data_IF_291230791719
#
_entry.id   IF_291230791719
#
_cell.length_a   1.000
_cell.length_b   1.000
_cell.length_c   1.000
_cell.angle_alpha   90.00
_cell.angle_beta   90.00
_cell.angle_gamma   90.00
#
_symmetry.space_group_name_H-M   'P 1'
#
loop_
_entity.id
_entity.type
_entity.pdbx_description
1 polymer ?
#
# COMPACT_ATOMS: atom_id res chain seq x y z
N UNK A 1 10.50 -5.52 9.49
CA UNK A 1 10.74 -4.95 8.58
C UNK A 1 12.16 -4.70 7.90
N UNK A 2 13.28 -5.17 8.75
CA UNK A 2 14.47 -5.38 8.03
C UNK A 2 14.76 -6.62 6.93
N UNK A 3 13.88 -7.70 7.18
CA UNK A 3 14.16 -8.64 5.88
C UNK A 3 12.91 -8.05 4.81
N UNK A 4 12.00 -8.29 4.88
CA UNK A 4 11.04 -7.16 3.74
C UNK A 4 11.81 -5.85 3.20
N UNK A 5 12.73 -5.09 3.81
CA UNK A 5 13.81 -3.77 3.25
C UNK A 5 14.48 -4.34 2.14
N UNK A 6 15.44 -5.47 2.79
CA UNK A 6 16.74 -6.33 2.02
C UNK A 6 16.19 -6.66 1.04
N UNK A 7 15.29 -7.92 0.77
CA UNK A 7 14.33 -8.12 -0.37
C UNK A 7 13.80 -7.07 -1.16
N UNK A 8 13.28 -5.99 -0.68
CA UNK A 8 12.53 -4.84 -1.58
C UNK A 8 13.82 -3.89 -2.39
N UNK A 9 14.62 -3.63 -1.56
CA UNK A 9 16.02 -3.17 -1.87
C UNK A 9 16.93 -4.05 -3.32
N UNK A 10 16.96 -5.41 -2.96
CA UNK A 10 17.72 -6.59 -4.07
C UNK A 10 16.72 -6.31 -5.25
N UNK A 11 15.19 -6.59 -5.73
CA UNK A 11 14.38 -6.58 -6.41
C UNK A 11 14.78 -5.05 -7.09
N UNK A 12 14.93 -3.98 -6.32
CA UNK A 12 15.04 -2.53 -7.46
C UNK A 12 16.61 -2.45 -7.95
N UNK A 13 17.43 -3.13 -6.71
CA UNK A 13 19.28 -3.32 -7.24
C UNK A 13 19.08 -4.00 -8.86
N UNK A 14 18.25 -5.22 -8.65
CA UNK A 14 18.47 -6.49 -9.64
C UNK A 14 17.77 -5.94 -10.73
N UNK A 15 16.93 -4.57 -11.09
CA UNK A 15 15.80 -4.02 -11.66
C UNK A 15 14.64 -5.19 -12.33
N UNK A 16 13.89 -5.66 -11.52
CA UNK A 16 13.36 -6.81 -11.21
C UNK A 16 11.94 -6.06 -10.76
N UNK A 17 11.91 -4.52 -9.76
CA UNK A 17 11.23 -3.51 -9.87
C UNK A 17 11.82 -2.38 -10.32
N UNK A 18 10.83 -1.39 -10.83
CA UNK A 18 11.36 -0.36 -11.06
C UNK A 18 11.85 0.73 -9.56
N UNK A 19 10.56 0.66 -8.85
CA UNK A 19 11.12 0.93 -7.59
C UNK A 19 9.71 0.42 -6.55
N UNK A 20 9.88 0.92 -5.28
CA UNK A 20 8.98 0.25 -4.15
C UNK A 20 8.70 1.19 -2.86
N UNK A 21 7.80 1.36 -2.69
CA UNK A 21 7.34 1.74 -1.20
C UNK A 21 6.20 0.65 -0.41
N UNK A 22 6.57 0.78 0.82
CA UNK A 22 6.17 -0.01 1.37
C UNK A 22 5.71 -0.18 3.12
N UNK A 23 4.94 0.19 3.66
CA UNK A 23 4.28 1.16 4.73
C UNK A 23 3.44 -0.74 5.52
N UNK A 24 4.26 -0.34 7.20
CA UNK A 24 3.48 -1.70 8.43
C UNK A 24 3.29 -0.87 9.48
N UNK A 25 1.90 -1.24 9.92
CA UNK A 25 1.65 -0.22 10.92
C UNK A 25 0.24 -1.49 11.83
N UNK A 26 -0.52 -0.83 12.55
CA UNK A 26 -1.54 -1.18 13.41
C UNK A 26 -2.58 -0.25 13.23
N UNK A 27 -3.91 -0.35 13.58
CA UNK A 27 -5.06 0.20 14.04
C UNK A 27 -4.35 1.69 15.25
N UNK A 28 -3.43 2.01 15.31
CA UNK A 28 -2.43 2.57 16.44
C UNK A 28 -1.93 3.51 15.37
N UNK A 29 -1.81 3.55 14.24
CA UNK A 29 -0.86 3.83 12.95
C UNK A 29 0.21 3.33 12.13
N UNK A 30 0.94 4.01 11.45
CA UNK A 30 2.53 2.84 10.68
C UNK A 30 3.21 3.24 11.71
N UNK A 31 3.69 1.71 12.09
CA UNK A 31 5.49 1.66 12.35
C UNK A 31 6.50 1.73 11.66
N UNK A 32 6.72 1.93 10.57
CA UNK A 32 7.43 1.94 9.75
C UNK A 32 7.43 1.89 8.27
N UNK A 33 7.81 2.69 7.15
CA UNK A 33 7.74 3.26 6.12
C UNK A 33 8.89 3.58 5.22
N UNK A 34 9.33 2.59 4.41
CA UNK A 34 10.33 2.70 3.35
C UNK A 34 9.89 2.69 1.89
N UNK A 35 10.91 3.46 1.64
CA UNK A 35 10.82 3.77 0.06
C UNK A 35 12.35 3.32 -0.72
N UNK A 36 11.83 2.66 -1.76
CA UNK A 36 13.50 2.21 -2.74
C UNK A 36 13.21 2.90 -3.78
N UNK A 37 14.27 3.57 -4.90
CA UNK A 37 14.20 3.85 -5.98
C UNK A 37 13.44 5.38 -6.21
N UNK A 38 12.12 5.70 -5.48
CA UNK A 38 11.58 6.51 -5.41
C UNK A 38 11.28 7.69 -4.08
N UNK A 39 10.61 8.79 -3.93
CA UNK A 39 9.93 9.29 -2.72
C UNK A 39 8.64 8.11 -1.93
N UNK A 40 8.84 8.63 -0.81
CA UNK A 40 7.54 7.67 0.01
C UNK A 40 6.24 8.00 -0.40
N UNK A 41 6.07 9.38 -1.08
CA UNK A 41 5.28 10.27 -1.15
C UNK A 41 4.16 10.31 -2.88
N UNK A 42 5.18 9.04 -3.51
CA UNK A 42 5.04 8.43 -4.75
C UNK A 42 3.55 8.10 -4.71
N UNK A 43 2.87 8.66 -5.73
CA UNK A 43 1.17 8.18 -5.91
C UNK A 43 1.70 6.82 -7.23
N UNK A 44 1.03 5.90 -6.80
CA UNK A 44 0.78 4.47 -7.68
C UNK A 44 -0.39 4.16 -7.83
N UNK A 45 -0.48 3.43 -8.79
CA UNK A 45 -2.10 2.93 -9.50
C UNK A 45 -2.43 1.92 -8.49
N UNK A 46 -3.22 2.09 -7.83
CA UNK A 46 -4.14 0.71 -6.83
C UNK A 46 -4.80 -0.39 -7.47
N UNK A 47 -4.87 -0.18 -9.04
CA UNK A 47 -5.51 -1.51 -9.40
C UNK A 47 -6.74 -2.26 -8.93
N UNK A 48 -6.44 -2.80 -8.44
CA UNK A 48 -7.62 -4.34 -7.96
C UNK A 48 -7.64 -3.57 -6.20
N UNK A 49 -7.01 -3.20 -5.46
CA UNK A 49 -7.26 -2.75 -4.49
C UNK A 49 -8.27 -1.60 -4.79
N UNK A 50 -8.13 -0.58 -5.22
CA UNK A 50 -9.41 0.34 -5.84
C UNK A 50 -11.16 -0.68 -4.88
N UNK A 51 -11.12 -1.95 -5.59
CA UNK A 51 -12.13 -2.31 -5.41
C UNK A 51 -12.31 -2.50 -3.59
N UNK A 52 -11.57 -2.73 -2.91
CA UNK A 52 -11.01 -3.31 -1.36
C UNK A 52 -11.74 -1.45 -0.82
N UNK A 53 -10.78 -0.63 -1.78
CA UNK A 53 -10.70 0.84 -0.85
C UNK A 53 -12.13 1.85 -0.54
N UNK A 54 -12.43 1.63 -2.29
CA UNK A 54 -13.41 2.68 -2.81
C UNK A 54 -14.80 1.67 -2.70
N UNK A 55 -14.72 0.80 -2.99
CA UNK A 55 -16.02 0.26 -3.91
C UNK A 55 -16.60 -0.45 -2.25
N UNK A 56 -15.67 -1.64 -1.75
CA UNK A 56 -16.16 -2.18 -0.65
C UNK A 56 -16.43 -1.36 -0.03
N UNK A 57 -15.58 -0.50 0.87
CA UNK A 57 -16.12 0.78 1.97
C UNK A 57 -17.26 1.28 2.01
N UNK A 58 -17.59 1.95 0.37
CA UNK A 58 -18.78 2.45 0.23
C UNK A 58 -19.66 1.71 0.41
N UNK A 59 -19.67 0.59 -0.48
CA UNK A 59 -21.10 -0.63 -0.61
C UNK A 59 -21.28 -1.17 1.30
N UNK A 60 -20.75 -1.12 1.57
CA UNK A 60 -20.34 -1.37 2.81
C UNK A 60 -21.19 -0.01 3.83
N UNK A 61 -20.69 0.71 4.15
CA UNK A 61 -21.39 2.19 4.49
C UNK A 61 -22.75 2.45 3.82
N UNK A 62 -23.06 2.12 2.95
CA UNK A 62 -24.44 2.30 2.04
C UNK A 62 -25.47 1.69 2.95
N UNK A 63 -25.21 0.32 3.05
CA UNK A 63 -26.03 -0.72 3.66
C UNK A 63 -26.33 -0.59 4.66
N UNK A 64 -25.06 -0.08 5.82
CA UNK A 64 -24.96 0.32 6.80
C UNK A 64 -26.34 1.56 7.42
N UNK A 65 -26.30 2.52 6.46
CA UNK A 65 -27.06 3.75 6.11
C UNK A 65 -28.63 3.36 5.47
N UNK A 66 -28.87 2.01 5.07
CA UNK A 66 -29.73 1.41 4.88
C UNK A 66 -30.15 2.38 3.26
N UNK A 67 -29.09 2.38 2.59
CA UNK A 67 -29.71 2.83 1.37
C UNK A 67 -29.31 2.07 -0.18
N UNK A 68 -29.06 0.88 0.50
CA UNK A 68 -28.74 -0.30 -0.44
C UNK A 68 -29.40 -1.43 0.55
#
# INVERSE_FOLDING_TARGET
MAEAGRVLASCVADQRLPCAVVEAGSSAGVVASLAFGTSRDAIFDLASLTKVLATGLVTLRLIDEGRL
#
